data_IF_005811610842
#
_entry.id   IF_005811610842
#
_cell.length_a   1.000
_cell.length_b   1.000
_cell.length_c   1.000
_cell.angle_alpha   90.00
_cell.angle_beta   90.00
_cell.angle_gamma   90.00
#
_symmetry.space_group_name_H-M   'P 1'
#
loop_
_entity.id
_entity.type
_entity.pdbx_description
1 polymer ?
#
# COMPACT_ATOMS: atom_id res chain seq x y z
N UNK A 1 13.57 -1.18 5.84
CA UNK A 1 12.73 -1.75 7.28
C UNK A 1 14.30 -2.82 7.48
N UNK A 2 14.11 -3.34 8.68
CA UNK A 2 14.60 -4.63 8.93
C UNK A 2 14.13 -5.78 9.44
N UNK A 3 14.16 -6.39 8.52
CA UNK A 3 13.39 -7.63 8.43
C UNK A 3 13.57 -8.91 9.86
N UNK A 4 14.74 -8.87 10.42
CA UNK A 4 15.00 -9.62 11.67
C UNK A 4 14.22 -9.00 12.66
N UNK A 5 14.22 -7.96 12.71
CA UNK A 5 13.53 -6.60 14.08
C UNK A 5 11.77 -6.93 13.75
N UNK A 6 11.63 -6.90 12.61
CA UNK A 6 10.21 -6.71 12.45
C UNK A 6 9.76 -7.92 12.49
N UNK A 7 10.12 -9.42 11.94
CA UNK A 7 10.03 -10.47 12.24
C UNK A 7 9.80 -10.81 13.95
N UNK A 8 10.72 -10.43 14.47
CA UNK A 8 10.89 -10.42 16.15
C UNK A 8 9.68 -9.82 17.13
N UNK A 9 9.20 -8.84 16.02
CA UNK A 9 8.02 -7.74 16.84
C UNK A 9 6.57 -8.61 16.78
N UNK A 10 6.53 -9.71 16.05
CA UNK A 10 5.34 -10.64 16.17
C UNK A 10 5.30 -11.55 17.82
N UNK A 11 3.94 -11.22 18.27
CA UNK A 11 3.92 -12.17 19.52
C UNK A 11 2.77 -13.24 19.26
N UNK A 12 3.05 -13.93 20.17
CA UNK A 12 1.90 -15.05 20.55
C UNK A 12 0.43 -14.37 20.83
N UNK A 13 -0.59 -14.95 20.99
CA UNK A 13 -2.06 -14.96 20.50
C UNK A 13 -2.39 -15.76 22.02
N UNK A 14 -3.26 -14.76 22.72
CA UNK A 14 -3.69 -15.59 24.22
C UNK A 14 -5.21 -15.63 24.01
N UNK A 15 -5.18 -17.44 24.08
CA UNK A 15 -6.66 -17.89 23.77
C UNK A 15 -7.28 -17.63 24.64
N UNK A 16 -7.25 -17.56 25.96
CA UNK A 16 -8.27 -17.84 26.65
C UNK A 16 -8.81 -16.54 26.57
N UNK A 17 -8.73 -15.31 26.31
CA UNK A 17 -9.13 -14.14 25.63
C UNK A 17 -10.48 -14.40 24.74
N UNK A 18 -10.22 -15.99 23.80
CA UNK A 18 -11.44 -15.92 22.81
C UNK A 18 -12.31 -16.71 23.14
N UNK A 19 -11.53 -18.08 24.32
CA UNK A 19 -12.81 -19.24 24.63
C UNK A 19 -13.99 -18.91 25.72
N UNK A 20 -13.66 -16.87 26.26
CA UNK A 20 -14.90 -16.59 27.17
C UNK A 20 -16.60 -16.10 26.17
N UNK A 21 -16.47 -16.77 25.06
CA UNK A 21 -17.56 -16.29 24.04
C UNK A 21 -17.72 -17.76 23.28
N UNK A 22 -17.33 -19.04 23.21
CA UNK A 22 -18.07 -20.22 22.78
C UNK A 22 -18.02 -20.24 21.32
N UNK A 23 -17.34 -19.38 20.58
CA UNK A 23 -17.55 -18.96 18.82
C UNK A 23 -16.02 -20.12 18.57
N UNK A 24 -15.24 -20.18 19.36
CA UNK A 24 -13.59 -20.46 18.62
C UNK A 24 -14.16 -22.02 18.02
N UNK A 25 -13.96 -22.13 16.78
CA UNK A 25 -14.16 -23.38 15.99
C UNK A 25 -12.85 -24.48 16.52
N UNK A 26 -12.70 -25.53 16.39
CA UNK A 26 -11.49 -26.24 16.61
C UNK A 26 -9.87 -25.89 15.71
N UNK A 27 -10.96 -25.74 14.31
CA UNK A 27 -9.88 -25.36 13.33
C UNK A 27 -9.12 -24.12 13.91
N UNK A 28 -10.08 -22.74 14.11
CA UNK A 28 -8.76 -21.63 14.72
C UNK A 28 -7.94 -21.11 16.15
N UNK A 29 -8.72 -22.18 16.85
CA UNK A 29 -7.62 -22.92 18.42
C UNK A 29 -6.50 -23.33 17.62
N UNK A 30 -6.79 -24.26 16.59
CA UNK A 30 -5.21 -25.36 16.33
C UNK A 30 -4.09 -24.22 15.22
N UNK A 31 -4.88 -23.23 14.62
CA UNK A 31 -4.32 -22.63 13.81
C UNK A 31 -3.37 -21.28 14.75
N UNK A 32 -4.34 -20.97 15.58
CA UNK A 32 -3.65 -20.05 16.67
C UNK A 32 -2.55 -20.63 17.52
N UNK A 33 -2.51 -22.22 17.88
CA UNK A 33 -1.96 -23.16 18.66
C UNK A 33 -0.14 -23.24 17.46
N UNK A 34 -0.28 -23.05 16.36
CA UNK A 34 0.51 -23.48 14.94
C UNK A 34 1.16 -22.49 14.98
N UNK A 35 0.83 -21.61 14.94
CA UNK A 35 1.25 -19.82 14.91
C UNK A 35 2.31 -19.40 16.03
N UNK A 36 1.25 -19.96 17.34
CA UNK A 36 2.45 -19.34 18.25
C UNK A 36 3.61 -20.36 18.66
N UNK A 37 3.60 -21.50 18.00
CA UNK A 37 4.68 -22.26 17.98
C UNK A 37 5.76 -21.42 17.34
N UNK A 38 5.21 -21.37 16.10
CA UNK A 38 6.04 -20.68 14.85
C UNK A 38 6.90 -19.49 15.69
N UNK A 39 6.17 -18.57 16.24
CA UNK A 39 6.82 -17.21 16.78
C UNK A 39 7.57 -17.26 17.87
N UNK A 40 7.73 -18.66 18.48
CA UNK A 40 8.54 -18.88 19.67
C UNK A 40 9.83 -19.77 18.65
N UNK A 41 9.88 -20.16 17.67
CA UNK A 41 10.76 -20.80 16.83
C UNK A 41 11.89 -19.92 15.85
N UNK A 42 10.57 -18.52 15.79
CA UNK A 42 11.61 -17.30 15.33
C UNK A 42 12.15 -16.65 16.66
N UNK A 43 12.07 -16.37 17.72
CA UNK A 43 12.71 -15.83 19.16
C UNK A 43 13.82 -16.89 19.20
N UNK A 44 13.84 -18.09 18.87
CA UNK A 44 14.94 -19.01 19.09
C UNK A 44 15.99 -18.75 17.93
N UNK A 45 15.58 -18.35 16.87
CA UNK A 45 16.43 -18.49 15.37
C UNK A 45 16.08 -19.78 14.74
N UNK A 46 15.07 -20.96 15.02
CA UNK A 46 14.72 -21.67 14.34
C UNK A 46 13.71 -21.39 12.77
N UNK A 47 14.17 -20.71 11.97
CA UNK A 47 13.52 -20.14 11.15
C UNK A 47 12.79 -20.89 9.74
N UNK A 48 13.35 -22.20 9.67
CA UNK A 48 13.29 -23.05 8.76
C UNK A 48 11.96 -23.53 9.63
N UNK A 49 11.99 -24.31 10.65
CA UNK A 49 11.18 -25.35 11.34
C UNK A 49 9.58 -24.19 11.52
N UNK A 50 9.88 -22.65 11.76
CA UNK A 50 8.99 -21.45 11.90
C UNK A 50 8.32 -21.63 10.75
N UNK A 51 8.75 -21.62 9.76
CA UNK A 51 8.09 -21.89 8.09
C UNK A 51 7.61 -22.47 7.93
N UNK A 52 8.31 -23.97 8.33
CA UNK A 52 7.39 -25.48 8.39
C UNK A 52 5.46 -25.07 9.21
N UNK A 53 5.86 -24.88 10.37
CA UNK A 53 4.64 -24.06 10.82
C UNK A 53 3.40 -23.12 10.68
N UNK A 54 4.02 -22.43 10.13
CA UNK A 54 3.24 -20.96 9.34
C UNK A 54 2.54 -21.51 8.25
N UNK A 55 3.32 -22.39 7.20
CA UNK A 55 2.56 -22.92 6.10
C UNK A 55 1.52 -24.03 6.51
N UNK A 56 2.13 -25.34 7.73
CA UNK A 56 0.58 -25.65 8.01
C UNK A 56 -0.14 -24.70 9.29
N UNK A 57 -0.48 -23.72 9.50
CA UNK A 57 -1.55 -22.62 9.83
C UNK A 57 -2.25 -22.20 8.68
N UNK A 58 -1.35 -21.78 7.42
CA UNK A 58 -1.99 -21.17 5.93
C UNK A 58 -2.85 -22.00 5.58
N UNK A 59 -2.47 -23.37 5.37
CA UNK A 59 -3.23 -25.11 4.93
C UNK A 59 -4.45 -25.08 5.75
N UNK A 60 -4.83 -24.83 6.98
CA UNK A 60 -5.66 -24.79 7.96
C UNK A 60 -6.80 -23.96 7.95
N UNK A 61 -5.87 -22.75 7.59
CA UNK A 61 -6.80 -21.59 7.90
C UNK A 61 -6.51 -20.38 7.02
N UNK A 62 -6.66 -20.52 5.53
CA UNK A 62 -5.99 -19.47 4.66
C UNK A 62 -6.43 -17.96 4.95
N UNK A 63 -7.20 -17.54 5.85
CA UNK A 63 -7.64 -16.50 6.34
C UNK A 63 -7.00 -15.86 7.47
N UNK A 64 -5.86 -16.70 7.93
CA UNK A 64 -5.30 -16.12 9.15
C UNK A 64 -3.91 -15.16 8.10
N UNK A 65 -4.54 -13.85 8.00
CA UNK A 65 -3.65 -13.23 7.52
C UNK A 65 -2.19 -12.55 8.26
N UNK A 66 -2.39 -13.14 9.78
CA UNK A 66 -0.85 -12.45 10.74
C UNK A 66 -0.05 -13.89 9.84
N UNK A 67 -0.65 -14.89 9.95
CA UNK A 67 0.05 -15.74 9.91
C UNK A 67 0.78 -16.01 8.53
N UNK A 68 0.36 -15.47 7.59
CA UNK A 68 0.35 -15.57 6.00
C UNK A 68 1.62 -14.13 5.96
N UNK A 69 1.66 -12.63 6.61
CA UNK A 69 2.18 -12.01 6.64
C UNK A 69 3.64 -12.70 7.02
N UNK A 70 3.43 -12.72 8.45
CA UNK A 70 4.90 -13.82 9.08
C UNK A 70 5.54 -15.11 8.24
N UNK A 71 4.68 -15.47 7.47
CA UNK A 71 5.07 -16.31 6.32
C UNK A 71 5.58 -15.52 5.56
N UNK A 72 5.47 -14.62 5.28
CA UNK A 72 6.04 -14.25 3.75
C UNK A 72 7.57 -13.12 4.05
N UNK A 73 6.88 -13.14 5.34
CA UNK A 73 8.31 -12.27 5.65
C UNK A 73 9.73 -12.80 6.16
N UNK A 74 9.20 -14.05 6.74
CA UNK A 74 10.04 -15.47 6.38
C UNK A 74 10.68 -15.84 5.02
N UNK A 75 9.92 -16.03 4.13
CA UNK A 75 10.57 -15.68 2.57
C UNK A 75 11.67 -14.45 2.13
N UNK A 76 11.32 -13.49 2.67
CA UNK A 76 12.09 -12.71 2.08
C UNK A 76 13.08 -12.84 3.04
N UNK A 77 13.29 -12.55 4.23
CA UNK A 77 14.27 -13.21 5.28
C UNK A 77 15.50 -14.26 4.46
N UNK A 78 14.97 -14.88 4.60
CA UNK A 78 15.58 -16.69 3.77
C UNK A 78 16.15 -16.13 2.37
N UNK A 79 15.43 -15.34 1.69
CA UNK A 79 16.27 -15.05 0.27
C UNK A 79 15.39 -15.43 -0.37
N UNK A 80 13.82 -15.79 -0.38
CA UNK A 80 13.16 -16.31 -1.41
C UNK A 80 11.89 -14.98 -1.10
N UNK A 81 12.59 -13.81 -2.30
CA UNK A 81 11.31 -12.39 -2.45
C UNK A 81 10.28 -12.68 -3.72
N UNK A 82 10.74 -13.84 -4.20
CA UNK A 82 9.03 -14.06 -5.40
C UNK A 82 8.54 -15.00 -4.88
N UNK A 83 8.31 -15.80 -3.94
CA UNK A 83 7.29 -16.62 -2.90
C UNK A 83 6.87 -15.59 -1.83
N UNK A 84 7.85 -14.26 -1.04
CA UNK A 84 7.10 -13.67 -0.47
C UNK A 84 6.18 -12.54 -0.88
N UNK A 85 6.71 -11.63 -2.32
CA UNK A 85 5.91 -11.37 -3.02
C UNK A 85 4.59 -12.00 -3.57
N UNK A 86 4.30 -13.26 -4.21
CA UNK A 86 2.75 -13.98 -4.27
C UNK A 86 1.96 -13.91 -3.12
N UNK A 87 2.98 -14.33 -2.01
CA UNK A 87 2.41 -14.44 -0.47
C UNK A 87 1.70 -13.23 -0.31
N UNK A 88 2.27 -11.97 -0.38
CA UNK A 88 1.89 -10.19 -0.17
C UNK A 88 1.00 -10.31 -0.84
N UNK A 89 1.09 -10.15 -2.15
CA UNK A 89 0.28 -9.73 -3.51
C UNK A 89 -1.23 -10.55 -3.09
N UNK A 90 -1.30 -11.63 -2.77
CA UNK A 90 -2.81 -12.62 -2.14
C UNK A 90 -3.48 -11.67 -0.91
N UNK A 91 -2.61 -11.07 -0.66
CA UNK A 91 -3.21 -10.05 1.18
C UNK A 91 -3.60 -9.63 0.64
N UNK A 92 -3.13 -8.22 -0.19
CA UNK A 92 -2.91 -6.81 -0.36
C UNK A 92 -4.63 -6.81 -0.79
N UNK A 93 -5.31 -7.89 -1.02
CA UNK A 93 -6.82 -7.33 -1.26
C UNK A 93 -8.05 -7.48 -0.33
N UNK A 94 -7.50 -8.05 0.95
CA UNK A 94 -8.18 -7.60 2.21
C UNK A 94 -8.03 -6.53 3.58
N UNK A 95 -9.13 -6.30 3.46
CA UNK A 95 -9.09 -4.82 4.48
C UNK A 95 -8.74 -4.80 5.60
N UNK A 96 -8.36 -6.04 6.76
CA UNK A 96 -7.70 -5.85 7.97
C UNK A 96 -5.91 -5.51 7.64
N UNK A 97 -5.64 -6.27 6.71
CA UNK A 97 -4.04 -6.54 6.63
C UNK A 97 -3.35 -6.43 5.66
N UNK A 98 -4.30 -5.99 4.27
CA UNK A 98 -3.50 -5.43 3.52
C UNK A 98 -2.43 -4.39 3.46
N UNK A 99 -2.45 -3.73 4.33
CA UNK A 99 -1.64 -2.16 4.99
C UNK A 99 -0.52 -2.89 4.87
N UNK A 100 0.15 -3.86 6.01
CA UNK A 100 1.09 -4.78 6.07
C UNK A 100 1.61 -5.37 5.17
N UNK A 101 0.82 -6.26 4.21
CA UNK A 101 0.98 -7.18 3.12
C UNK A 101 1.83 -6.26 2.07
N UNK A 102 0.95 -4.78 2.10
CA UNK A 102 2.07 -3.33 0.49
C UNK A 102 2.86 -3.06 1.46
N UNK A 103 3.49 -2.80 2.50
CA UNK A 103 4.34 -2.54 3.10
C UNK A 103 5.42 -3.05 3.03
N UNK A 104 5.48 -4.14 3.26
CA UNK A 104 6.42 -5.59 2.63
C UNK A 104 6.34 -5.59 1.37
N UNK A 105 5.71 -5.59 0.34
CA UNK A 105 5.49 -5.77 -1.02
C UNK A 105 6.67 -4.72 -1.31
N UNK A 106 6.06 -3.58 -1.06
CA UNK A 106 6.90 -2.33 -1.32
C UNK A 106 8.36 -2.63 -1.18
N UNK A 107 8.82 -2.75 0.09
CA UNK A 107 10.04 -2.91 0.89
C UNK A 107 10.75 -4.20 -0.08
N UNK A 108 10.09 -4.72 -0.16
CA UNK A 108 10.74 -6.13 -0.86
C UNK A 108 11.28 -5.88 -2.77
N UNK A 109 10.01 -5.04 -3.11
CA UNK A 109 10.51 -4.80 -4.92
C UNK A 109 11.19 -3.43 -4.67
N UNK A 110 11.18 -2.32 -3.67
CA UNK A 110 12.24 -1.62 -3.83
C UNK A 110 13.90 -1.94 -3.66
N UNK A 111 13.87 -3.04 -2.98
CA UNK A 111 15.37 -3.87 -2.68
C UNK A 111 15.99 -4.82 -3.62
N UNK A 112 14.53 -5.15 -4.87
CA UNK A 112 15.56 -6.31 -5.30
C UNK A 112 16.88 -5.29 -6.56
N UNK A 113 16.60 -4.40 -6.37
CA UNK A 113 17.68 -3.33 -6.99
C UNK A 113 18.97 -3.02 -6.07
N UNK A 114 18.96 -3.70 -5.22
CA UNK A 114 20.21 -3.38 -3.82
C UNK A 114 20.53 -4.53 -3.04
N UNK A 115 21.30 -5.50 -3.26
CA UNK A 115 21.33 -6.71 -2.66
C UNK A 115 21.52 -6.90 -1.32
N UNK A 116 20.52 -7.70 -0.75
CA UNK A 116 19.70 -8.01 0.36
C UNK A 116 20.98 -8.71 1.31
N UNK A 117 20.91 -7.25 2.27
CA UNK A 117 22.12 -7.36 3.74
C UNK A 117 21.36 -8.02 4.51
N UNK A 118 22.24 -9.48 4.02
CA UNK A 118 21.78 -11.12 4.93
C UNK A 118 22.47 -10.54 5.95
N UNK A 119 21.80 -10.24 7.75
CA UNK A 119 21.44 -10.06 8.70
C UNK A 119 22.96 -11.53 9.22
N UNK A 120 23.71 -11.09 9.63
CA UNK A 120 24.99 -12.92 9.37
C UNK A 120 23.97 -13.59 11.18
N UNK A 121 23.76 -14.81 9.93
CA UNK A 121 23.64 -15.89 11.34
C UNK A 121 24.18 -15.70 12.69
N UNK A 122 23.75 -15.56 13.49
CA UNK A 122 23.88 -14.95 14.85
C UNK A 122 23.88 -16.81 15.23
N UNK A 123 24.95 -17.24 15.31
CA UNK A 123 25.89 -18.29 15.84
C UNK A 123 25.45 -17.65 17.70
N UNK A 124 24.57 -18.12 17.99
CA UNK A 124 24.42 -17.99 19.73
C UNK A 124 24.60 -19.75 20.00
N UNK A 125 25.80 -19.71 20.67
CA UNK A 125 26.32 -21.23 21.18
C UNK A 125 25.54 -21.59 22.16
N UNK A 126 24.21 -22.71 21.90
CA UNK A 126 23.41 -23.45 22.55
C UNK A 126 24.18 -24.51 23.08
N UNK A 127 24.86 -23.84 24.42
CA UNK A 127 25.28 -24.98 25.33
C UNK A 127 25.41 -23.94 26.81
N UNK A 128 23.68 -24.13 27.33
CA UNK A 128 23.42 -24.98 28.55
C UNK A 128 22.02 -25.62 28.07
N UNK A 129 21.83 -26.46 29.31
CA UNK A 129 20.64 -26.94 29.12
C UNK A 129 19.91 -27.77 28.13
N UNK A 130 19.78 -29.28 28.02
CA UNK A 130 18.52 -30.13 27.93
C UNK A 130 18.60 -30.76 26.88
N UNK A 131 19.20 -31.91 27.20
CA UNK A 131 19.06 -33.17 26.10
C UNK A 131 17.55 -32.78 25.97
N UNK A 132 17.06 -32.67 24.30
CA UNK A 132 15.84 -33.54 24.05
C UNK A 132 15.76 -34.46 22.60
N UNK A 133 15.74 -35.67 23.04
CA UNK A 133 16.63 -36.92 21.67
C UNK A 133 15.70 -36.97 20.48
N UNK A 134 14.77 -35.93 20.67
CA UNK A 134 13.74 -35.84 19.63
C UNK A 134 13.89 -35.14 17.90
N UNK A 135 15.17 -34.42 18.52
CA UNK A 135 15.97 -33.04 17.46
C UNK A 135 16.69 -33.88 15.97
N UNK A 136 16.93 -35.32 16.69
CA UNK A 136 17.78 -35.89 15.32
C UNK A 136 17.34 -37.13 14.64
N UNK A 137 16.01 -37.09 14.79
CA UNK A 137 15.31 -38.23 14.27
C UNK A 137 14.20 -37.60 13.09
N UNK A 138 14.14 -36.21 13.34
CA UNK A 138 13.84 -36.00 11.90
C UNK A 138 14.44 -34.75 11.49
N UNK A 139 15.87 -34.48 11.62
CA UNK A 139 16.78 -33.99 10.53
C UNK A 139 16.94 -35.55 9.34
N UNK A 140 17.00 -36.52 9.83
CA UNK A 140 17.74 -37.82 8.77
C UNK A 140 16.66 -38.42 8.01
N UNK A 141 15.68 -37.73 7.77
CA UNK A 141 14.76 -37.96 6.39
C UNK A 141 15.08 -37.05 5.45
N UNK A 142 16.16 -36.73 4.84
CA UNK A 142 16.24 -35.94 3.80
C UNK A 142 16.18 -36.28 2.88
N UNK A 143 15.35 -37.09 2.25
CA UNK A 143 14.44 -37.75 1.04
C UNK A 143 12.95 -36.84 0.77
N UNK A 144 13.09 -35.22 0.66
CA UNK A 144 11.76 -34.59 0.73
C UNK A 144 11.67 -33.33 0.09
N UNK A 145 12.97 -33.26 -1.31
CA UNK A 145 12.61 -32.53 -1.83
C UNK A 145 11.23 -32.31 -2.92
N UNK A 146 10.69 -33.44 -3.41
CA UNK A 146 9.56 -33.71 -4.07
C UNK A 146 8.00 -33.42 -3.26
N UNK A 147 8.39 -33.68 -2.03
CA UNK A 147 6.94 -33.75 -0.92
C UNK A 147 6.88 -32.05 -0.52
N UNK A 148 8.01 -31.33 -0.89
CA UNK A 148 7.84 -30.23 -0.38
C UNK A 148 7.77 -29.05 -1.00
N UNK A 149 8.37 -29.78 -2.24
CA UNK A 149 7.12 -28.71 -3.32
C UNK A 149 5.98 -29.01 -3.90
N UNK A 150 5.16 -30.26 -3.67
CA UNK A 150 3.91 -30.41 -3.83
C UNK A 150 3.35 -30.02 -2.44
N UNK A 151 3.58 -30.09 -1.23
CA UNK A 151 3.16 -29.04 -0.14
C UNK A 151 3.26 -27.63 -0.75
N UNK A 152 4.06 -27.21 -1.12
CA UNK A 152 4.11 -25.42 -1.31
C UNK A 152 2.83 -24.98 -3.08
N UNK A 153 3.07 -26.09 -3.62
CA UNK A 153 2.27 -26.02 -4.62
C UNK A 153 0.89 -26.31 -4.34
N UNK A 154 0.66 -27.72 -3.34
CA UNK A 154 -0.89 -27.29 -2.80
C UNK A 154 -1.53 -26.39 -1.69
N UNK A 155 -0.63 -25.65 -1.12
CA UNK A 155 -0.88 -24.12 -0.28
C UNK A 155 -0.89 -23.22 -1.52
N UNK A 156 -0.27 -22.70 -2.29
CA UNK A 156 -0.55 -21.86 -2.95
C UNK A 156 -1.88 -21.83 -3.83
N UNK A 157 -2.19 -23.47 -4.66
CA UNK A 157 -3.94 -23.93 -5.14
C UNK A 157 -4.98 -23.76 -4.89
N UNK A 158 -4.46 -23.80 -2.99
CA UNK A 158 -6.15 -23.85 -1.71
C UNK A 158 -6.22 -22.18 -1.55
N UNK A 159 -5.11 -21.25 -1.57
CA UNK A 159 -5.43 -20.09 -1.94
C UNK A 159 -5.96 -19.56 -2.98
N UNK A 160 -5.50 -20.23 -3.85
CA UNK A 160 -6.18 -19.87 -5.90
C UNK A 160 -7.51 -20.32 -5.42
N UNK A 161 -8.31 -21.58 -5.07
CA UNK A 161 -9.44 -22.06 -5.23
C UNK A 161 -10.79 -21.91 -4.15
N UNK A 162 -10.17 -21.03 -2.99
CA UNK A 162 -10.82 -20.39 -1.92
C UNK A 162 -11.67 -19.15 -2.33
N UNK A 163 -11.54 -18.72 -3.28
CA UNK A 163 -11.91 -17.45 -4.29
C UNK A 163 -13.10 -18.21 -5.11
N UNK A 164 -14.09 -18.19 -4.60
CA UNK A 164 -15.72 -18.05 -5.70
C UNK A 164 -15.74 -16.62 -5.84
N UNK A 165 -16.04 -15.98 -7.04
CA UNK A 165 -16.08 -15.48 -7.66
C UNK A 165 -16.55 -13.88 -6.65
N UNK A 166 -15.85 -12.66 -6.71
CA UNK A 166 -15.57 -11.80 -5.17
C UNK A 166 -17.10 -11.18 -5.37
N UNK A 167 -17.64 -10.51 -6.57
CA UNK A 167 -19.19 -9.54 -7.34
C UNK A 167 -20.24 -10.69 -6.26
N UNK A 168 -20.17 -11.97 -6.06
CA UNK A 168 -21.14 -12.92 -5.46
C UNK A 168 -21.36 -12.74 -4.07
N UNK A 169 -20.21 -12.67 -3.28
CA UNK A 169 -19.98 -12.37 -2.20
C UNK A 169 -20.31 -11.34 -1.02
N UNK A 170 -20.11 -9.93 -2.28
CA UNK A 170 -20.66 -8.44 -1.51
C UNK A 170 -21.89 -8.43 -2.10
N UNK A 171 -22.71 -8.94 -3.12
CA UNK A 171 -24.11 -9.02 -3.02
C UNK A 171 -24.60 -9.68 -2.17
N UNK A 172 -24.07 -11.14 -1.67
CA UNK A 172 -24.77 -11.44 -0.39
C UNK A 172 -24.43 -10.99 0.98
N UNK A 173 -23.56 -10.14 1.50
CA UNK A 173 -23.82 -9.24 2.46
C UNK A 173 -24.24 -8.03 2.49
N UNK A 174 -24.40 -7.10 0.97
CA UNK A 174 -25.11 -5.95 0.72
C UNK A 174 -26.40 -6.70 1.27
N UNK A 175 -26.90 -7.51 0.42
CA UNK A 175 -28.79 -7.89 0.48
C UNK A 175 -28.72 -8.34 1.88
N UNK A 176 -27.89 -9.23 2.50
CA UNK A 176 -27.80 -10.02 3.91
C UNK A 176 -28.13 -9.03 5.05
N UNK A 177 -27.78 -7.64 5.02
CA UNK A 177 -27.15 -6.31 5.98
C UNK A 177 -28.44 -5.42 5.96
N UNK A 178 -29.01 -5.43 4.22
CA UNK A 178 -30.77 -4.87 3.58
C UNK A 178 -31.27 -5.44 4.48
N UNK A 179 -31.30 -7.07 4.06
CA UNK A 179 -32.89 -8.19 4.61
C UNK A 179 -32.65 -7.59 6.16
N UNK A 180 -31.40 -7.99 6.98
CA UNK A 180 -31.84 -7.61 8.36
C UNK A 180 -32.13 -6.33 8.70
N UNK A 181 -32.00 -5.41 8.25
CA UNK A 181 -32.69 -3.70 8.07
C UNK A 181 -33.66 -3.75 8.14
N UNK A 182 -34.44 -4.50 7.12
CA UNK A 182 -36.08 -4.81 6.99
C UNK A 182 -36.72 -5.91 7.85
N UNK A 183 -35.70 -6.48 8.36
CA UNK A 183 -36.30 -7.43 9.45
C UNK A 183 -36.52 -6.42 10.60
N UNK A 184 -35.89 -5.75 10.76
CA UNK A 184 -35.57 -5.10 11.89
C UNK A 184 -36.67 -3.73 12.54
N UNK A 185 -36.93 -3.34 11.33
CA UNK A 185 -38.10 -2.37 10.37
C UNK A 185 -39.23 -3.41 10.90
N UNK A 186 -39.50 -4.13 10.11
CA UNK A 186 -40.60 -5.12 10.04
C UNK A 186 -41.13 -5.88 11.47
N UNK A 187 -40.26 -5.92 12.01
CA UNK A 187 -40.16 -6.35 14.05
C UNK A 187 -40.56 -5.44 14.48
N UNK A 188 -39.73 -3.89 14.61
CA UNK A 188 -40.50 -2.72 15.31
C UNK A 188 -42.28 -2.11 14.50
N UNK A 189 -42.32 -2.10 13.46
CA UNK A 189 -43.98 -2.03 13.16
C UNK A 189 -45.01 -2.63 13.98
N UNK A 190 -44.61 -4.00 13.63
CA UNK A 190 -45.56 -5.45 13.99
C UNK A 190 -45.69 -5.22 15.59
N UNK A 191 -44.71 -4.73 16.31
CA UNK A 191 -45.19 -4.34 18.07
C UNK A 191 -45.55 -3.06 17.93
N UNK A 192 -46.04 -2.00 17.18
CA UNK A 192 -47.03 -0.72 17.16
C UNK A 192 -48.33 -1.51 16.93
N UNK A 193 -48.70 -2.32 16.03
CA UNK A 193 -49.65 -3.06 15.70
C UNK A 193 -50.69 -3.72 17.22
N UNK A 194 -49.58 -4.31 17.64
CA UNK A 194 -50.11 -5.04 19.10
C UNK A 194 -50.28 -4.25 20.36
N UNK A 195 -50.45 -2.96 20.17
CA UNK A 195 -50.86 -1.64 21.29
C UNK A 195 -51.87 -1.02 21.73
N UNK A 196 -52.66 -2.42 21.04
CA UNK A 196 -54.54 -1.67 21.38
C UNK A 196 -55.38 -2.67 21.80
N UNK A 197 -54.98 -2.97 22.78
CA UNK A 197 -55.87 -3.42 24.17
C UNK A 197 -55.51 -3.01 25.68
N UNK A 198 -56.29 -2.46 25.95
CA UNK A 198 -56.53 -1.71 27.75
C UNK A 198 -56.32 -2.39 28.86
N UNK A 199 -55.69 -1.94 29.68
CA UNK A 199 -55.96 -2.42 31.52
C UNK A 199 -55.22 -3.35 32.31
N UNK A 200 -54.27 -2.22 33.24
CA UNK A 200 -54.07 -2.51 34.55
C UNK A 200 -53.14 -3.43 34.78
N UNK A 201 -51.97 -2.67 35.31
CA UNK A 201 -51.09 -3.29 35.76
C UNK A 201 -49.66 -2.74 35.46
N UNK A 202 -48.66 -2.37 36.02
CA UNK A 202 -47.64 -1.77 36.31
C UNK A 202 -46.99 -3.41 35.30
N UNK A 203 -46.18 -3.60 34.84
CA UNK A 203 -44.59 -3.98 34.70
C UNK A 203 -43.53 -3.53 34.74
N UNK A 204 -42.72 -3.18 36.00
CA UNK A 204 -41.39 -2.82 36.32
C UNK A 204 -40.69 -2.94 34.73
N UNK A 205 -40.91 -2.06 33.96
CA UNK A 205 -39.81 -2.19 32.76
C UNK A 205 -38.34 -1.81 32.83
N UNK A 206 -37.95 -3.26 33.02
CA UNK A 206 -36.81 -3.53 34.31
C UNK A 206 -35.81 -2.80 33.23
N UNK A 207 -34.73 -1.99 34.30
CA UNK A 207 -33.63 -1.33 33.97
C UNK A 207 -32.48 -2.41 33.13
N UNK A 208 -32.95 -3.42 32.78
CA UNK A 208 -31.87 -4.15 31.81
C UNK A 208 -32.47 -3.59 30.33
N UNK A 209 -33.77 -3.25 30.23
CA UNK A 209 -33.72 -2.63 28.75
C UNK A 209 -32.99 -1.33 28.34
N UNK A 210 -33.15 -0.35 29.44
CA UNK A 210 -32.24 0.85 29.12
C UNK A 210 -30.82 0.45 29.41
N UNK A 211 -30.23 -0.45 30.06
CA UNK A 211 -29.05 -0.98 29.83
C UNK A 211 -28.51 -1.80 28.55
N UNK A 212 -29.14 -2.28 28.43
CA UNK A 212 -29.40 -2.49 26.70
C UNK A 212 -29.32 -2.23 25.26
N UNK A 213 -30.14 -0.90 25.67
CA UNK A 213 -30.23 0.09 24.78
C UNK A 213 -28.91 1.28 24.65
N UNK A 214 -28.50 1.24 25.86
CA UNK A 214 -27.34 1.98 26.41
C UNK A 214 -25.84 1.24 25.62
N UNK A 215 -25.93 -0.26 25.76
CA UNK A 215 -24.88 -1.09 25.14
C UNK A 215 -24.88 -1.05 23.93
N UNK A 216 -26.02 -1.21 23.39
CA UNK A 216 -26.35 -1.35 21.37
C UNK A 216 -25.47 0.45 20.78
N UNK A 217 -26.11 1.62 21.39
CA UNK A 217 -25.39 2.67 21.48
C UNK A 217 -24.41 3.07 21.21
N UNK A 218 -23.76 2.23 22.86
CA UNK A 218 -21.67 2.41 22.96
C UNK A 218 -21.10 1.86 21.78
N UNK A 219 -21.71 0.53 21.36
CA UNK A 219 -20.98 -0.19 20.20
C UNK A 219 -21.65 0.17 18.64
N UNK A 220 -22.42 0.84 18.49
CA UNK A 220 -22.95 1.47 17.31
C UNK A 220 -21.72 2.92 17.45
N UNK A 221 -21.70 3.37 18.32
CA UNK A 221 -20.30 4.87 18.24
C UNK A 221 -18.85 4.30 17.76
N UNK A 222 -18.54 2.82 19.02
CA UNK A 222 -17.35 2.34 18.74
C UNK A 222 -17.48 1.71 17.25
N UNK A 223 -18.41 1.47 16.44
CA UNK A 223 -18.40 0.82 15.33
C UNK A 223 -17.97 1.96 13.88
N UNK A 224 -18.39 2.78 14.20
CA UNK A 224 -18.37 3.78 13.82
C UNK A 224 -16.88 4.71 13.92
N UNK A 225 -16.54 4.82 14.60
CA UNK A 225 -14.74 5.09 14.94
C UNK A 225 -14.31 4.26 14.83
N UNK A 226 -14.29 2.82 14.55
CA UNK A 226 -13.92 1.34 14.00
C UNK A 226 -13.80 1.71 12.22
N UNK A 227 -15.22 2.32 11.90
CA UNK A 227 -15.03 2.34 10.28
C UNK A 227 -14.62 3.31 9.64
N UNK A 228 -14.34 4.83 10.07
CA UNK A 228 -13.83 6.28 10.25
C UNK A 228 -11.83 5.59 10.38
N UNK A 229 -11.31 4.47 11.55
CA UNK A 229 -10.25 4.03 11.30
C UNK A 229 -9.57 3.65 9.92
N UNK A 230 -10.94 2.60 9.58
CA UNK A 230 -10.60 1.42 8.81
C UNK A 230 -10.37 2.78 7.10
N UNK A 231 -10.83 3.16 7.06
CA UNK A 231 -11.35 4.25 5.75
C UNK A 231 -10.13 5.34 5.94
N UNK A 232 -9.91 5.82 6.65
CA UNK A 232 -8.75 6.27 6.86
C UNK A 232 -7.32 6.20 6.49
N UNK A 233 -6.94 4.51 6.52
CA UNK A 233 -6.44 3.62 6.28
C UNK A 233 -6.36 2.99 5.39
N UNK A 234 -7.15 2.59 4.77
CA UNK A 234 -7.61 2.28 3.10
C UNK A 234 -7.13 3.32 2.70
N UNK A 235 -7.29 4.93 2.96
CA UNK A 235 -6.98 5.79 2.05
C UNK A 235 -5.46 5.75 2.13
N UNK A 236 -4.72 5.98 3.23
CA UNK A 236 -3.15 5.99 3.31
C UNK A 236 -2.58 5.13 2.16
N UNK A 237 -3.57 3.92 2.14
CA UNK A 237 -2.90 2.63 1.31
C UNK A 237 -2.59 2.86 -0.20
N UNK A 238 -4.07 3.81 -0.48
CA UNK A 238 -4.24 4.10 -2.15
C UNK A 238 -3.13 5.34 -2.10
N UNK A 239 -2.81 6.27 -1.72
CA UNK A 239 -2.12 7.40 -1.58
C UNK A 239 -0.55 6.84 -2.11
N UNK A 240 -0.38 5.58 -0.88
CA UNK A 240 1.24 4.56 -1.15
C UNK A 240 1.09 4.05 -2.43
N UNK A 241 -0.10 3.34 -2.57
CA UNK A 241 0.12 2.58 -4.13
C UNK A 241 0.30 3.88 -4.98
N UNK A 242 0.05 4.71 -5.28
CA UNK A 242 -0.11 5.99 -6.37
C UNK A 242 1.40 6.45 -6.21
N UNK A 243 2.01 6.91 -4.77
CA UNK A 243 3.36 6.80 -4.86
C UNK A 243 4.39 6.20 -5.36
N UNK A 244 4.40 4.73 -5.35
CA UNK A 244 4.98 3.79 -5.77
C UNK A 244 4.56 3.38 -7.34
N UNK A 245 3.27 3.68 -7.68
CA UNK A 245 3.54 3.40 -9.36
C UNK A 245 4.16 4.85 -10.01
N UNK A 246 4.14 6.37 -9.33
CA UNK A 246 4.90 7.38 -10.31
C UNK A 246 6.17 6.76 -9.74
N UNK A 247 6.99 6.54 -8.56
CA UNK A 247 8.07 5.79 -8.27
C UNK A 247 8.95 4.60 -9.42
N UNK A 248 7.89 4.04 -9.86
CA UNK A 248 8.07 3.02 -11.38
C UNK A 248 8.38 3.31 -12.28
N UNK A 249 7.42 4.24 -12.60
CA UNK A 249 7.46 5.38 -13.61
C UNK A 249 8.92 5.75 -14.03
N UNK A 250 9.31 6.21 -13.02
CA UNK A 250 10.66 7.19 -12.56
C UNK A 250 11.79 6.26 -12.71
N UNK A 251 11.78 4.81 -11.90
CA UNK A 251 12.90 3.96 -12.56
C UNK A 251 12.93 3.58 -13.47
N UNK A 252 11.87 2.95 -14.39
CA UNK A 252 11.71 3.27 -16.15
C UNK A 252 12.08 4.00 -16.92
N UNK A 253 12.77 6.01 -16.22
CA UNK A 253 12.69 6.66 -16.92
C UNK A 253 11.59 7.46 -17.80
N UNK A 254 10.66 7.09 -17.48
CA UNK A 254 9.16 7.60 -18.20
C UNK A 254 8.80 8.46 -17.22
N UNK A 255 9.62 9.98 -17.15
CA UNK A 255 9.52 10.83 -16.46
C UNK A 255 8.81 11.71 -16.40
N UNK A 256 8.11 12.04 -18.26
CA UNK A 256 7.02 12.94 -18.50
C UNK A 256 5.70 11.89 -17.63
N UNK A 257 5.64 10.91 -18.06
CA UNK A 257 5.01 10.30 -17.78
C UNK A 257 4.33 10.31 -15.75
N UNK A 258 5.63 9.84 -15.61
CA UNK A 258 5.66 9.72 -14.08
C UNK A 258 5.25 11.13 -13.36
N UNK A 259 5.64 12.21 -14.09
CA UNK A 259 5.35 13.87 -13.62
C UNK A 259 3.58 14.40 -13.76
N UNK A 260 3.18 13.75 -14.89
CA UNK A 260 1.67 13.66 -15.33
C UNK A 260 0.72 12.64 -14.17
N UNK A 261 1.03 11.87 -13.77
CA UNK A 261 0.33 10.68 -12.74
C UNK A 261 1.10 11.51 -11.25
N UNK A 262 1.92 12.05 -11.16
CA UNK A 262 2.28 12.53 -9.85
C UNK A 262 1.20 13.99 -9.81
N UNK A 263 1.15 14.89 -10.56
CA UNK A 263 0.48 16.12 -10.69
C UNK A 263 -1.21 15.79 -10.47
N UNK A 264 -1.22 14.68 -10.70
CA UNK A 264 -3.18 14.44 -10.70
C UNK A 264 -3.21 14.17 -9.38
N UNK A 265 -2.38 13.88 -8.04
CA UNK A 265 -2.49 13.93 -6.53
C UNK A 265 -2.45 14.79 -6.15
N UNK A 266 -3.42 15.11 -5.39
CA UNK A 266 -3.78 16.01 -4.22
C UNK A 266 -2.25 15.83 -3.21
N UNK A 267 -1.84 17.01 -3.20
CA UNK A 267 -0.47 16.97 -2.41
C UNK A 267 -0.71 17.26 -0.63
N UNK A 268 -2.22 17.68 -0.56
CA UNK A 268 -2.76 17.71 0.97
C UNK A 268 -3.13 16.84 1.39
N UNK A 269 -3.49 15.58 0.61
CA UNK A 269 -3.60 14.48 1.65
C UNK A 269 -2.79 13.34 2.18
N UNK A 270 -1.73 13.83 1.41
CA UNK A 270 -0.41 12.96 1.69
C UNK A 270 -0.08 13.30 3.53
N UNK A 271 0.56 12.72 4.42
CA UNK A 271 0.72 13.04 5.83
C UNK A 271 1.78 12.39 6.28
N UNK A 272 2.64 12.68 7.32
CA UNK A 272 3.66 11.97 7.57
C UNK A 272 4.86 11.33 6.79
N UNK A 273 4.81 10.01 7.03
CA UNK A 273 6.07 9.78 6.26
C UNK A 273 5.90 9.80 5.13
N UNK A 274 4.36 9.22 4.59
CA UNK A 274 4.11 9.24 3.13
C UNK A 274 4.35 10.78 2.47
N UNK A 275 3.99 11.67 3.01
CA UNK A 275 4.36 13.14 2.50
C UNK A 275 5.69 13.37 2.29
N UNK A 276 6.73 12.68 3.60
CA UNK A 276 8.07 13.09 2.72
C UNK A 276 8.43 12.07 2.03
N UNK A 277 7.81 10.77 1.51
CA UNK A 277 7.91 9.91 0.39
C UNK A 277 7.38 11.07 -1.02
N UNK A 278 6.41 11.30 -0.65
CA UNK A 278 5.62 11.79 -1.96
C UNK A 278 6.44 13.28 -2.33
N UNK A 279 7.07 14.38 -1.47
CA UNK A 279 7.53 15.40 -1.60
C UNK A 279 9.27 15.28 -2.52
N UNK A 280 9.62 14.09 -1.32
CA UNK A 280 11.04 13.78 -2.09
C UNK A 280 10.73 12.56 -3.71
N UNK A 281 9.70 12.52 -3.95
CA UNK A 281 10.04 11.70 -5.27
C UNK A 281 9.26 12.85 -6.40
N UNK A 282 8.37 13.92 -5.89
CA UNK A 282 8.20 15.10 -6.46
C UNK A 282 8.56 15.68 -6.96
N UNK A 283 9.94 16.34 -6.38
CA UNK A 283 11.43 17.34 -6.77
C UNK A 283 11.80 15.85 -7.97
N UNK A 284 12.46 14.85 -7.74
CA UNK A 284 13.04 14.11 -8.87
C UNK A 284 11.90 14.00 -10.34
N UNK A 285 11.25 13.65 -9.87
CA UNK A 285 10.27 13.18 -11.10
C UNK A 285 10.17 14.75 -11.77
N UNK A 286 10.20 16.01 -11.38
CA UNK A 286 9.09 17.39 -11.70
C UNK A 286 10.90 18.00 -12.71
N UNK A 287 11.58 17.40 -11.61
CA UNK A 287 12.99 18.27 -12.48
C UNK A 287 13.38 17.52 -13.28
N UNK A 288 13.84 15.93 -13.51
CA UNK A 288 13.83 15.11 -14.82
C UNK A 288 12.91 15.04 -15.65
N UNK A 289 11.62 15.27 -15.82
CA UNK A 289 10.70 15.90 -16.62
C UNK A 289 10.87 16.74 -17.58
N UNK A 290 10.63 17.97 -16.27
CA UNK A 290 11.36 19.62 -16.84
C UNK A 290 12.69 19.62 -18.33
N UNK A 291 13.79 18.74 -17.40
CA UNK A 291 14.56 18.70 -17.92
C UNK A 291 14.61 18.05 -19.65
N UNK A 292 13.77 16.84 -19.39
CA UNK A 292 13.62 16.06 -20.31
C UNK A 292 12.28 16.81 -21.59
N UNK A 293 12.05 17.50 -21.01
CA UNK A 293 11.04 18.45 -21.87
C UNK A 293 11.95 19.63 -22.53
N UNK A 294 12.76 20.19 -21.61
CA UNK A 294 13.61 20.84 -22.26
C UNK A 294 14.35 20.85 -23.28
N UNK A 295 14.97 19.17 -23.12
CA UNK A 295 15.79 18.85 -24.03
C UNK A 295 15.15 18.31 -25.71
N UNK A 296 13.88 17.71 -25.56
CA UNK A 296 12.75 17.59 -26.53
C UNK A 296 12.84 18.37 -27.13
N UNK A 297 12.20 19.64 -26.21
CA UNK A 297 11.89 21.21 -27.35
C UNK A 297 12.94 21.78 -27.91
N UNK A 298 13.95 21.68 -27.67
CA UNK A 298 15.80 21.85 -28.12
C UNK A 298 15.40 21.20 -30.07
N UNK A 299 15.20 20.14 -29.30
CA UNK A 299 15.54 19.27 -30.47
C UNK A 299 14.59 19.71 -31.69
N UNK A 300 13.01 19.47 -31.34
CA UNK A 300 12.19 19.65 -31.80
C UNK A 300 12.30 21.15 -32.92
N UNK A 301 12.31 22.01 -31.82
CA UNK A 301 12.72 23.52 -32.22
C UNK A 301 14.56 23.51 -33.41
N UNK A 302 15.48 22.52 -33.14
CA UNK A 302 16.90 22.45 -34.52
C UNK A 302 16.24 21.66 -35.50
N UNK A 303 14.87 21.06 -35.49
CA UNK A 303 14.06 20.10 -36.25
C UNK A 303 13.26 20.93 -37.22
N UNK A 304 12.85 22.10 -36.84
CA UNK A 304 11.58 23.58 -37.41
C UNK A 304 10.40 22.86 -37.20
N UNK A 305 10.10 21.77 -36.22
CA UNK A 305 8.68 21.62 -35.36
C UNK A 305 8.22 22.42 -34.24
N UNK A 306 8.76 23.86 -34.87
CA UNK A 306 7.83 24.65 -34.19
C UNK A 306 6.89 24.83 -32.61
N UNK A 307 5.43 24.39 -33.62
CA UNK A 307 4.19 23.60 -32.67
C UNK A 307 4.65 23.22 -30.95
N UNK A 308 5.19 21.68 -31.97
CA UNK A 308 5.53 20.83 -31.05
C UNK A 308 6.35 21.43 -30.40
N UNK A 309 7.33 21.90 -30.85
CA UNK A 309 8.43 22.70 -29.99
C UNK A 309 7.88 23.55 -28.33
N UNK A 310 6.87 24.35 -29.01
CA UNK A 310 5.94 25.30 -28.17
C UNK A 310 5.52 24.47 -26.78
N UNK A 311 4.64 23.40 -27.60
CA UNK A 311 4.33 22.53 -26.83
C UNK A 311 5.06 21.54 -25.36
N UNK A 312 6.06 21.40 -26.01
CA UNK A 312 6.80 20.37 -25.04
C UNK A 312 7.57 21.62 -24.01
N UNK A 313 7.76 22.78 -24.53
CA UNK A 313 8.50 24.29 -23.63
C UNK A 313 7.58 25.02 -22.43
N UNK A 314 6.49 25.18 -23.45
CA UNK A 314 5.15 25.68 -22.43
C UNK A 314 4.56 24.28 -21.13
N UNK A 315 4.92 22.89 -20.90
CA UNK A 315 4.71 21.96 -20.10
C UNK A 315 6.16 22.05 -19.54
N UNK A 316 7.17 22.55 -19.70
CA UNK A 316 8.16 22.66 -18.73
C UNK A 316 7.58 23.67 -17.08
N UNK A 317 7.20 24.97 -17.73
CA UNK A 317 6.52 25.63 -16.83
C UNK A 317 5.32 25.33 -16.08
N UNK A 318 4.88 24.39 -16.54
CA UNK A 318 3.61 23.66 -15.72
C UNK A 318 4.09 22.67 -15.03
N UNK A 319 5.36 22.49 -14.64
CA UNK A 319 5.86 21.34 -13.68
C UNK A 319 6.47 22.01 -12.58
N UNK A 320 6.28 23.11 -13.07
CA UNK A 320 7.23 23.99 -11.87
C UNK A 320 7.60 25.65 -12.22
N UNK A 321 8.25 26.37 -11.48
CA UNK A 321 9.23 27.44 -11.90
C UNK A 321 10.49 27.51 -11.21
N UNK A 322 11.91 28.11 -11.87
CA UNK A 322 13.14 27.99 -11.11
C UNK A 322 13.80 26.80 -11.54
N UNK A 323 13.73 26.28 -12.51
CA UNK A 323 14.65 25.01 -13.09
C UNK A 323 15.93 25.85 -13.23
N UNK A 324 16.96 25.56 -13.49
CA UNK A 324 18.16 25.69 -13.56
C UNK A 324 19.01 26.35 -15.05
N UNK A 325 17.91 25.13 -16.09
CA UNK A 325 17.67 25.58 -17.35
C UNK A 325 16.85 26.50 -17.79
N UNK A 326 15.55 26.99 -16.85
CA UNK A 326 14.51 27.79 -17.32
C UNK A 326 14.95 28.95 -18.11
N UNK A 327 16.04 29.25 -18.25
CA UNK A 327 16.38 30.57 -18.84
C UNK A 327 16.48 30.60 -20.44
N UNK A 328 17.15 28.85 -20.83
CA UNK A 328 17.61 28.56 -21.96
C UNK A 328 16.27 28.29 -22.63
N UNK A 329 15.46 27.21 -21.66
CA UNK A 329 13.50 27.10 -22.08
C UNK A 329 13.28 28.22 -22.26
N UNK A 330 13.25 29.10 -21.86
CA UNK A 330 12.40 30.48 -22.19
C UNK A 330 12.65 31.31 -23.29
N UNK A 331 13.98 31.27 -24.08
CA UNK A 331 14.70 31.58 -24.94
C UNK A 331 14.15 30.82 -26.40
N UNK A 332 14.33 29.90 -26.13
CA UNK A 332 14.51 28.52 -26.92
C UNK A 332 12.21 28.69 -27.66
N UNK A 333 12.01 29.03 -26.15
CA UNK A 333 10.11 29.02 -26.57
C UNK A 333 9.48 30.08 -27.07
N UNK A 334 10.43 30.98 -26.45
CA UNK A 334 9.89 32.47 -27.55
C UNK A 334 10.62 32.51 -28.89
N UNK A 335 11.44 31.72 -29.35
CA UNK A 335 12.33 31.53 -30.78
C UNK A 335 10.99 30.80 -31.51
N UNK A 336 10.97 29.88 -30.50
CA UNK A 336 9.49 28.92 -31.42
C UNK A 336 8.29 29.53 -31.53
N UNK A 337 7.76 30.43 -30.69
CA UNK A 337 6.88 31.71 -30.68
C UNK A 337 6.94 32.47 -31.73
N UNK A 338 7.94 32.68 -32.39
CA UNK A 338 7.96 34.17 -33.35
C UNK A 338 7.83 32.77 -34.86
N UNK A 339 8.49 31.74 -35.00
CA UNK A 339 8.29 31.12 -35.97
C UNK A 339 6.80 30.38 -36.10
N UNK A 340 5.76 30.17 -35.51
CA UNK A 340 4.75 29.66 -35.03
C UNK A 340 3.44 31.41 -35.60
N UNK A 341 4.26 32.72 -35.54
CA UNK A 341 3.77 33.96 -35.42
C UNK A 341 2.88 34.62 -34.11
N UNK A 342 2.69 33.99 -33.17
CA UNK A 342 2.86 34.17 -32.17
C UNK A 342 3.52 35.18 -31.05
N UNK A 343 3.72 36.38 -31.71
CA UNK A 343 4.49 37.32 -31.57
C UNK A 343 4.18 37.87 -29.73
N UNK A 344 3.24 37.70 -29.60
CA UNK A 344 2.24 38.26 -28.25
C UNK A 344 2.68 37.40 -26.98
N UNK A 345 2.80 35.59 -27.35
CA UNK A 345 3.94 35.10 -26.45
C UNK A 345 4.97 35.19 -26.72
N UNK A 346 5.67 34.77 -27.45
CA UNK A 346 7.23 35.45 -27.89
C UNK A 346 7.46 36.50 -27.18
N UNK A 347 6.99 37.26 -27.16
CA UNK A 347 7.24 38.85 -26.12
C UNK A 347 7.59 38.60 -24.64
N UNK A 348 6.01 38.21 -24.09
CA UNK A 348 6.03 37.17 -22.78
C UNK A 348 7.14 36.52 -22.10
N UNK A 349 7.33 35.83 -23.31
CA UNK A 349 8.73 34.48 -23.05
C UNK A 349 10.19 35.28 -22.64
N UNK A 350 10.25 36.07 -23.83
CA UNK A 350 11.53 36.87 -23.74
C UNK A 350 11.70 37.90 -22.38
N UNK A 351 10.90 38.47 -22.29
CA UNK A 351 9.94 38.92 -20.73
C UNK A 351 10.45 38.49 -19.87
N UNK A 352 9.73 37.24 -19.58
CA UNK A 352 10.07 36.37 -18.20
C UNK A 352 11.23 35.78 -18.17
N UNK A 353 12.01 35.73 -19.13
CA UNK A 353 13.52 35.56 -19.64
C UNK A 353 14.57 36.83 -18.61
N UNK A 354 14.48 38.14 -19.03
CA UNK A 354 15.00 39.15 -18.85
C UNK A 354 14.71 39.35 -17.69
N UNK A 355 13.31 39.45 -16.62
CA UNK A 355 12.79 39.65 -15.53
C UNK A 355 13.42 38.56 -14.52
N UNK A 356 12.99 37.28 -14.89
CA UNK A 356 13.55 36.14 -13.89
C UNK A 356 14.87 35.68 -14.09
N UNK A 357 16.33 35.97 -14.73
CA UNK A 357 16.95 35.38 -15.29
C UNK A 357 18.38 36.56 -16.05
N UNK A 358 18.60 37.52 -14.78
CA UNK A 358 18.85 38.94 -15.21
C UNK A 358 20.51 38.81 -15.67
N UNK A 359 21.27 37.41 -14.76
CA UNK A 359 22.72 37.29 -15.33
C UNK A 359 22.63 36.03 -16.31
N UNK A 360 21.83 35.92 -16.56
CA UNK A 360 21.81 34.39 -18.16
C UNK A 360 22.43 35.29 -19.13
N UNK A 361 23.43 34.65 -19.86
CA UNK A 361 23.76 35.01 -21.20
C UNK A 361 22.73 35.08 -22.12
N UNK A 362 21.68 34.55 -22.30
CA UNK A 362 20.73 34.70 -23.29
C UNK A 362 19.74 36.29 -22.96
N UNK A 363 19.91 36.82 -21.91
CA UNK A 363 19.08 37.97 -22.09
C UNK A 363 19.52 38.98 -22.74
N UNK A 364 20.81 39.27 -23.48
CA UNK A 364 21.52 40.29 -24.31
C UNK A 364 20.70 39.29 -25.75
N UNK A 365 20.84 38.38 -25.95
CA UNK A 365 19.48 37.81 -27.30
C UNK A 365 18.09 38.18 -27.11
N UNK A 366 17.67 37.85 -25.77
CA UNK A 366 16.35 38.20 -25.71
C UNK A 366 15.74 39.31 -25.69
N UNK A 367 16.70 40.68 -25.40
CA UNK A 367 16.36 41.94 -25.83
C UNK A 367 16.18 42.62 -27.27
N UNK A 368 17.73 41.97 -27.60
CA UNK A 368 17.24 42.24 -29.10
C UNK A 368 16.03 41.56 -30.18
N UNK A 369 15.72 40.11 -29.58
CA UNK A 369 14.66 39.65 -30.28
C UNK A 369 13.17 40.18 -29.46
N UNK A 370 12.97 40.54 -28.60
CA UNK A 370 12.06 41.54 -28.17
C UNK A 370 11.80 42.48 -28.91
N UNK A 371 13.00 43.53 -29.44
CA UNK A 371 12.95 44.87 -29.84
C UNK A 371 12.52 44.62 -31.29
N UNK A 372 12.87 43.03 -31.93
CA UNK A 372 12.33 42.84 -33.35
C UNK A 372 11.19 42.44 -33.66
N UNK A 373 10.12 42.18 -32.57
CA UNK A 373 8.91 41.39 -32.44
C UNK A 373 8.28 42.71 -32.13
N UNK A 374 8.46 43.58 -31.57
CA UNK A 374 7.67 44.88 -30.87
C UNK A 374 7.90 45.95 -32.18
#
# INVERSE_FOLDING_TARGET
>A
MDLDQEIRGFKPIDLEKYSQNNEATDTVVKSVELYNKAVEYLKSGNEDIAMIELKKVVSVNPNFYEAVNLLGLCYAYTNQPEKAEELFGSIVQKENNAIKAADYLNFISISENGSYKKAGRLKQTANDLGSNKSLKELSKKSTANEKNVLAENLVLEKIKSGFTKPYIVMIINVVSIICLIAAIILFAASRRDAGKVDTGSEPAVSAQNQSEAGKTSAELEKIKDQLAAANGKLKQYELSEQVSNVSALYAQKKYIEAADKLLALKADEFTGDLKTQYDSIRKKVLLNAASQLTADGNTLYKSKKYPEAVKKLEKVFTLGDNWEFADKALYILGKSYVEVNDLQKAAAAYQKLIDGYPESSYVKYAKSRLSEIQ
#
